data_IF_976923705340
#
_entry.id   IF_976923705340
#
_cell.length_a   1.000
_cell.length_b   1.000
_cell.length_c   1.000
_cell.angle_alpha   90.00
_cell.angle_beta   90.00
_cell.angle_gamma   90.00
#
_symmetry.space_group_name_H-M   'P 1'
#
loop_
_entity.id
_entity.type
_entity.pdbx_description
1 polymer ?
#
# COMPACT_ATOMS: atom_id res chain seq x y z
N UNK A 1 14.71 6.57 -6.15
CA UNK A 1 14.82 5.56 -6.64
C UNK A 1 13.14 4.83 -7.09
N UNK A 2 12.67 4.96 -8.08
CA UNK A 2 11.00 4.82 -8.81
C UNK A 2 10.65 3.40 -8.45
N UNK A 3 9.62 2.83 -7.88
CA UNK A 3 9.24 1.60 -7.98
C UNK A 3 7.63 1.67 -9.05
N UNK A 4 7.36 1.03 -9.67
CA UNK A 4 6.18 0.55 -10.46
C UNK A 4 5.43 -0.09 -9.32
N UNK A 5 4.02 0.88 -9.12
CA UNK A 5 3.39 0.59 -7.97
C UNK A 5 2.00 -0.12 -8.93
N UNK A 6 1.48 -1.00 -8.80
CA UNK A 6 0.19 -1.85 -9.22
C UNK A 6 -1.19 -1.61 -8.74
N UNK A 7 -2.00 -1.43 -8.80
CA UNK A 7 -3.62 -1.51 -7.89
C UNK A 7 -3.97 -2.26 -8.82
N UNK A 8 -4.53 -3.24 -7.59
CA UNK A 8 -5.50 -4.30 -8.05
C UNK A 8 -7.01 -4.38 -7.07
N UNK A 9 -7.55 -3.09 -8.06
CA UNK A 9 -8.98 -2.41 -6.75
C UNK A 9 -9.68 -4.01 -6.01
N UNK A 10 -9.67 -5.02 -6.84
CA UNK A 10 -10.56 -6.16 -7.15
C UNK A 10 -10.04 -6.56 -5.21
N UNK A 11 -9.02 -6.85 -5.43
CA UNK A 11 -8.38 -7.37 -3.88
C UNK A 11 -7.77 -6.27 -2.73
N UNK A 12 -8.56 -5.20 -3.24
CA UNK A 12 -8.06 -4.01 -2.37
C UNK A 12 -6.49 -4.24 -1.86
N UNK A 13 -5.58 -4.10 -2.70
CA UNK A 13 -4.43 -3.99 -2.70
C UNK A 13 -3.45 -3.17 -3.63
N UNK A 14 -2.25 -2.54 -3.33
CA UNK A 14 -1.49 -1.89 -3.97
C UNK A 14 0.04 -2.93 -4.10
N UNK A 15 0.48 -3.25 -4.71
CA UNK A 15 2.37 -4.32 -4.83
C UNK A 15 2.81 -3.21 -5.94
N UNK A 16 4.01 -4.00 -5.64
CA UNK A 16 5.56 -3.43 -6.57
C UNK A 16 5.80 -4.76 -6.45
N UNK A 17 6.87 -4.85 -7.48
CA UNK A 17 7.96 -6.14 -7.84
C UNK A 17 9.26 -5.46 -7.71
N UNK A 18 9.97 -6.04 -6.83
CA UNK A 18 11.49 -5.65 -6.79
C UNK A 18 12.12 -6.69 -7.00
N UNK A 19 13.52 -6.85 -8.02
CA UNK A 19 14.31 -7.79 -7.71
C UNK A 19 13.72 -9.34 -7.16
N UNK A 20 12.47 -9.56 -8.32
CA UNK A 20 12.04 -10.88 -8.24
C UNK A 20 11.17 -10.79 -7.56
N UNK A 21 10.93 -10.02 -6.19
CA UNK A 21 10.21 -10.42 -4.94
C UNK A 21 8.93 -9.20 -5.04
N UNK A 22 7.63 -9.64 -4.69
CA UNK A 22 6.66 -8.70 -4.15
C UNK A 22 6.23 -8.32 -3.34
N UNK A 23 6.27 -6.83 -3.03
CA UNK A 23 5.77 -6.56 -1.80
C UNK A 23 4.30 -5.74 -2.38
N UNK A 24 3.56 -5.85 -1.03
CA UNK A 24 2.17 -5.16 -1.30
C UNK A 24 1.85 -4.25 0.37
N UNK A 25 0.65 -3.92 -0.35
CA UNK A 25 -0.25 -3.20 1.14
C UNK A 25 -1.56 -3.84 0.90
N UNK A 26 -2.12 -3.89 2.00
CA UNK A 26 -3.50 -4.30 1.94
C UNK A 26 -4.21 -3.55 2.57
N UNK A 27 -5.54 -2.61 1.84
CA UNK A 27 -6.18 -1.93 2.41
C UNK A 27 -7.79 -2.51 2.65
N UNK A 28 -8.77 -1.43 3.12
CA UNK A 28 -9.83 -1.93 3.70
C UNK A 28 -10.52 -0.39 3.04
N UNK A 29 -11.88 -0.35 2.68
CA UNK A 29 -12.51 0.99 2.34
C UNK A 29 -13.82 0.51 3.43
N UNK A 30 -13.63 1.88 4.40
CA UNK A 30 -14.82 1.25 5.45
C UNK A 30 -15.87 3.15 5.69
N UNK A 31 -16.66 3.20 4.77
CA UNK A 31 -17.43 4.43 4.77
C UNK A 31 -16.75 5.39 4.14
N UNK A 32 -16.03 6.34 4.67
CA UNK A 32 -15.09 7.72 4.40
C UNK A 32 -13.73 7.20 4.84
N UNK A 33 -13.40 6.31 5.03
CA UNK A 33 -12.45 5.87 5.73
C UNK A 33 -11.22 4.63 4.55
N UNK A 34 -10.15 5.00 5.04
CA UNK A 34 -9.11 4.21 4.36
C UNK A 34 -8.33 3.51 5.35
N UNK A 35 -8.35 2.36 5.12
CA UNK A 35 -7.52 1.71 6.55
C UNK A 35 -6.41 0.09 5.77
N UNK A 36 -5.00 0.83 6.22
CA UNK A 36 -4.17 -0.54 5.95
C UNK A 36 -4.16 -1.31 6.61
N UNK A 37 -4.41 -2.38 6.34
CA UNK A 37 -4.46 -3.72 7.18
C UNK A 37 -3.56 -4.43 7.49
N UNK A 38 -2.70 -4.67 6.26
CA UNK A 38 -1.14 -4.95 6.04
C UNK A 38 -0.26 -5.31 5.09
N UNK A 39 1.30 -4.62 5.43
CA UNK A 39 2.05 -4.31 4.59
C UNK A 39 2.56 -5.22 4.51
N UNK A 40 3.55 -5.90 3.34
CA UNK A 40 4.34 -7.13 3.70
C UNK A 40 5.35 -6.58 2.66
N UNK A 41 6.58 -6.43 2.96
CA UNK A 41 8.07 -6.51 2.35
C UNK A 41 9.17 -8.09 2.48
N UNK A 42 9.13 -8.84 1.55
CA UNK A 42 10.06 -9.31 1.92
C UNK A 42 11.25 -8.84 2.35
N UNK A 43 11.97 -9.78 2.71
CA UNK A 43 13.34 -9.43 3.74
C UNK A 43 14.09 -8.86 2.93
N UNK A 44 14.95 -9.76 1.72
CA UNK A 44 15.54 -9.77 0.92
C UNK A 44 15.72 -7.96 0.24
N UNK A 45 14.66 -7.27 0.24
CA UNK A 45 14.28 -6.20 -0.33
C UNK A 45 13.71 -4.86 1.05
N UNK A 46 13.73 -5.72 1.99
CA UNK A 46 13.68 -4.36 3.35
C UNK A 46 14.77 -3.09 3.19
N UNK A 47 14.69 -2.07 4.15
CA UNK A 47 15.10 -0.87 3.95
C UNK A 47 15.07 -0.30 2.77
N UNK A 48 14.56 -0.61 1.93
CA UNK A 48 14.85 0.62 0.54
C UNK A 48 13.65 1.43 -0.20
N UNK A 49 12.59 1.72 0.95
CA UNK A 49 11.66 2.72 1.13
C UNK A 49 10.14 1.91 0.57
N UNK A 50 10.07 0.62 0.03
CA UNK A 50 9.15 0.48 -0.41
C UNK A 50 7.38 0.45 0.14
N UNK A 51 7.82 0.00 1.67
CA UNK A 51 6.60 0.39 2.32
C UNK A 51 6.15 1.59 2.41
N UNK A 52 6.85 2.33 2.72
CA UNK A 52 6.55 3.71 2.43
C UNK A 52 5.85 4.33 1.16
N UNK A 53 6.13 3.66 0.11
CA UNK A 53 5.91 4.05 -1.11
C UNK A 53 4.31 3.91 -1.54
N UNK A 54 4.29 2.53 -1.17
CA UNK A 54 2.94 1.81 -1.25
C UNK A 54 2.21 2.30 -0.10
N UNK A 55 2.17 2.52 0.87
CA UNK A 55 1.67 3.16 1.81
C UNK A 55 1.07 4.37 1.59
N UNK A 56 1.84 5.34 0.79
CA UNK A 56 2.02 6.55 0.12
C UNK A 56 0.79 6.40 -1.31
N UNK A 57 0.98 5.76 -2.03
CA UNK A 57 -0.06 5.35 -3.02
C UNK A 57 -1.43 4.97 -2.78
N UNK A 58 -1.40 3.88 -1.85
CA UNK A 58 -2.92 4.02 -1.24
C UNK A 58 -3.69 5.73 -0.69
N UNK A 59 -2.57 6.04 0.15
CA UNK A 59 -3.33 7.36 0.52
C UNK A 59 -3.64 8.46 -1.13
N UNK A 60 -2.45 8.26 -1.57
CA UNK A 60 -3.12 8.89 -2.82
C UNK A 60 -4.26 8.55 -3.67
N UNK A 61 -4.74 7.12 -2.95
CA UNK A 61 -5.60 6.92 -3.97
C UNK A 61 -6.93 7.43 -3.49
N UNK A 62 -6.96 7.37 -2.29
CA UNK A 62 -7.82 7.50 -1.50
C UNK A 62 -9.13 9.00 -2.06
N UNK A 63 -10.20 8.87 -2.49
CA UNK A 63 -10.85 10.21 -3.17
C UNK A 63 -10.76 10.74 -1.56
N UNK A 64 -11.40 12.27 -2.65
CA UNK A 64 -11.46 13.51 -1.54
C UNK A 64 -12.37 13.59 -0.92
N UNK A 65 -13.54 12.39 -1.21
CA UNK A 65 -14.35 12.24 0.08
C UNK A 65 -13.94 11.49 1.63
N UNK A 66 -12.57 10.99 1.26
CA UNK A 66 -12.41 10.08 2.40
C UNK A 66 -11.46 11.37 3.26
N UNK A 67 -12.05 11.57 4.02
CA UNK A 67 -11.45 12.49 5.36
C UNK A 67 -10.65 12.38 6.02
N UNK A 68 -10.95 10.47 6.38
CA UNK A 68 -9.91 9.87 7.36
C UNK A 68 -9.23 8.86 6.71
N UNK A 69 -7.66 8.90 7.08
CA UNK A 69 -6.85 7.92 6.26
C UNK A 69 -6.23 7.05 7.57
N UNK A 70 -6.43 5.58 8.00
CA UNK A 70 -5.90 5.24 9.02
C UNK A 70 -4.91 3.75 8.35
N UNK A 71 -3.74 3.98 9.32
CA UNK A 71 -2.49 2.72 9.11
C UNK A 71 -2.91 2.05 10.51
N UNK A 72 -2.62 0.57 10.19
CA UNK A 72 -2.46 -0.25 11.33
C UNK A 72 -1.38 -0.74 11.18
N UNK A 73 -0.34 -0.98 11.70
CA UNK A 73 0.77 -1.69 11.50
C UNK A 73 1.00 -2.86 12.24
N UNK A 74 0.89 -3.33 11.64
CA UNK A 74 1.23 -4.95 12.36
C UNK A 74 2.89 -5.58 12.47
#
# INVERSE_FOLDING_TARGET
MEYEIIHQPEQNLFKTEVDGRTAFVQYRLLGDSLDIIHTIVPRPIEGRGIAATLVKAAYDYAPVSYTHLRAHET
#
